data_IF_387691995726
#
_entry.id   IF_387691995726
#
_cell.length_a   1.000
_cell.length_b   1.000
_cell.length_c   1.000
_cell.angle_alpha   90.00
_cell.angle_beta   90.00
_cell.angle_gamma   90.00
#
_symmetry.space_group_name_H-M   'P 1'
#
loop_
_entity.id
_entity.type
_entity.pdbx_description
1 polymer ?
#
# COMPACT_ATOMS: atom_id res chain seq x y z
N UNK A 1 50.22 -70.17 -24.97
CA UNK A 1 48.90 -69.22 -24.67
C UNK A 1 48.97 -68.82 -23.52
N UNK A 2 49.29 -67.94 -22.89
CA UNK A 2 49.53 -66.94 -21.59
C UNK A 2 47.91 -66.14 -21.20
N UNK A 3 47.60 -66.35 -20.26
CA UNK A 3 45.92 -65.67 -19.70
C UNK A 3 46.37 -64.27 -19.23
N UNK A 4 45.85 -63.16 -19.87
CA UNK A 4 45.91 -62.08 -19.81
C UNK A 4 44.77 -61.57 -18.70
N UNK A 5 45.21 -61.05 -17.73
CA UNK A 5 44.91 -60.49 -16.22
C UNK A 5 44.10 -59.20 -16.92
N UNK A 6 42.77 -59.07 -15.90
CA UNK A 6 42.01 -57.97 -16.04
C UNK A 6 42.50 -56.87 -15.28
N UNK A 7 42.57 -55.91 -16.56
CA UNK A 7 43.06 -54.52 -16.65
C UNK A 7 42.27 -53.70 -15.23
N UNK A 8 42.39 -53.78 -14.32
CA UNK A 8 41.41 -52.80 -13.65
C UNK A 8 41.49 -51.12 -13.99
N UNK A 9 40.26 -50.72 -14.27
CA UNK A 9 39.74 -49.64 -14.49
C UNK A 9 40.06 -48.76 -13.53
N UNK A 10 41.21 -48.08 -12.80
CA UNK A 10 41.56 -47.36 -11.90
C UNK A 10 40.58 -45.91 -11.83
N UNK A 11 39.62 -45.45 -11.25
CA UNK A 11 38.34 -44.90 -11.58
C UNK A 11 39.06 -43.75 -11.66
N UNK A 12 37.47 -42.87 -12.28
CA UNK A 12 37.71 -41.53 -12.38
C UNK A 12 37.62 -40.48 -11.48
N UNK A 13 38.58 -39.93 -11.21
CA UNK A 13 38.35 -38.79 -10.54
C UNK A 13 37.19 -37.68 -10.49
N UNK A 14 36.51 -38.08 -9.75
CA UNK A 14 35.22 -37.08 -9.25
C UNK A 14 35.38 -35.90 -9.50
N UNK A 15 35.62 -34.96 -10.62
CA UNK A 15 35.69 -33.45 -10.22
C UNK A 15 35.41 -33.00 -9.14
N UNK A 16 35.85 -32.82 -7.76
CA UNK A 16 35.54 -32.07 -6.76
C UNK A 16 34.66 -30.88 -6.98
N UNK A 17 33.71 -30.70 -6.65
CA UNK A 17 32.58 -29.64 -7.25
C UNK A 17 33.30 -28.49 -5.98
N UNK A 18 33.52 -27.10 -7.21
CA UNK A 18 34.47 -25.98 -6.20
C UNK A 18 33.49 -25.88 -4.29
N UNK A 19 34.17 -26.08 -3.18
CA UNK A 19 33.58 -25.82 -1.75
C UNK A 19 34.04 -24.28 -2.26
N UNK A 20 32.29 -23.33 -1.78
CA UNK A 20 32.13 -22.21 -1.90
C UNK A 20 32.77 -21.48 -0.80
N UNK A 21 33.36 -20.44 -1.46
CA UNK A 21 34.34 -19.88 -0.45
C UNK A 21 33.38 -19.58 1.02
N UNK A 22 33.67 -19.45 2.36
CA UNK A 22 33.52 -19.09 3.91
C UNK A 22 32.77 -18.18 3.48
N UNK A 23 33.38 -17.05 2.94
CA UNK A 23 32.77 -15.96 2.58
C UNK A 23 31.53 -15.42 1.93
N UNK A 24 31.57 -16.35 1.09
CA UNK A 24 30.36 -16.42 0.18
C UNK A 24 28.95 -17.05 1.05
N UNK A 25 29.42 -18.05 2.16
CA UNK A 25 28.21 -18.71 2.87
C UNK A 25 27.88 -17.86 4.08
N UNK A 26 29.18 -17.00 4.34
CA UNK A 26 28.12 -16.20 5.21
C UNK A 26 27.22 -14.87 4.87
N UNK A 27 27.92 -14.03 3.46
CA UNK A 27 26.96 -13.28 3.42
C UNK A 27 25.99 -14.11 2.39
N UNK A 28 25.81 -15.06 1.90
CA UNK A 28 24.59 -15.51 1.45
C UNK A 28 23.70 -15.74 3.00
N UNK A 29 24.09 -15.96 3.98
CA UNK A 29 23.50 -16.34 5.66
C UNK A 29 22.92 -14.94 5.90
N UNK A 30 23.72 -13.97 5.82
CA UNK A 30 23.15 -12.64 6.14
C UNK A 30 22.60 -12.05 5.27
N UNK A 31 22.42 -12.16 3.85
CA UNK A 31 21.53 -11.95 2.55
C UNK A 31 20.29 -12.66 3.19
N UNK A 32 20.03 -13.65 3.58
CA UNK A 32 19.11 -15.02 4.52
C UNK A 32 18.32 -14.74 5.41
N UNK A 33 18.83 -14.28 6.50
CA UNK A 33 18.19 -14.23 7.32
C UNK A 33 17.99 -12.92 8.25
N UNK A 34 18.94 -11.78 8.28
CA UNK A 34 19.03 -10.52 8.86
C UNK A 34 19.30 -8.77 8.28
N UNK A 35 20.18 -8.99 6.91
CA UNK A 35 20.37 -8.04 6.08
C UNK A 35 19.20 -7.46 5.92
N UNK A 36 18.10 -8.13 5.38
CA UNK A 36 16.87 -7.80 3.98
C UNK A 36 16.23 -6.75 5.35
N UNK A 37 15.94 -7.49 6.87
CA UNK A 37 14.90 -6.76 7.54
C UNK A 37 15.76 -5.31 8.10
N UNK A 38 17.32 -5.68 8.42
CA UNK A 38 17.55 -4.07 9.11
C UNK A 38 17.98 -2.97 7.85
N UNK A 39 18.07 -3.62 6.75
CA UNK A 39 17.74 -2.65 5.72
C UNK A 39 16.56 -1.94 5.79
N UNK A 40 15.25 -2.89 5.68
CA UNK A 40 13.72 -2.03 5.26
C UNK A 40 13.88 -1.22 6.95
N UNK A 41 13.83 -1.61 8.03
CA UNK A 41 14.15 -0.73 8.86
C UNK A 41 14.95 0.71 9.30
N UNK A 42 16.21 0.24 8.49
CA UNK A 42 16.98 1.36 8.33
C UNK A 42 16.29 2.39 7.16
N UNK A 43 15.92 1.95 6.22
CA UNK A 43 15.18 2.70 5.06
C UNK A 43 14.20 3.69 5.49
N UNK A 44 12.92 3.01 6.14
CA UNK A 44 12.09 3.09 7.48
C UNK A 44 12.54 4.12 8.25
N UNK A 45 13.51 4.26 9.13
CA UNK A 45 13.84 5.10 10.18
C UNK A 45 14.53 6.21 9.11
N UNK A 46 15.15 6.43 8.23
CA UNK A 46 15.71 7.04 6.99
C UNK A 46 14.69 7.87 6.75
N UNK A 47 13.39 7.32 6.09
CA UNK A 47 12.30 7.79 5.20
C UNK A 47 11.65 8.61 6.44
N UNK A 48 11.19 8.18 7.79
CA UNK A 48 10.65 9.40 8.79
C UNK A 48 11.50 9.84 9.55
N UNK A 49 12.88 10.00 8.84
CA UNK A 49 13.85 11.40 9.57
C UNK A 49 13.52 12.41 8.32
N UNK A 50 13.52 11.86 6.57
CA UNK A 50 13.18 13.28 5.97
C UNK A 50 12.25 13.43 6.16
N UNK A 51 10.75 13.06 6.77
CA UNK A 51 9.92 13.87 6.72
C UNK A 51 9.76 14.55 8.28
N UNK A 52 10.17 14.16 9.14
CA UNK A 52 10.18 14.87 10.17
C UNK A 52 10.97 15.95 10.32
N UNK A 53 12.48 16.52 9.10
CA UNK A 53 13.25 17.34 8.91
C UNK A 53 12.43 17.69 7.70
N UNK A 54 11.32 18.11 7.04
CA UNK A 54 10.32 18.33 6.28
C UNK A 54 11.52 18.26 4.66
N UNK A 55 13.08 17.82 4.89
CA UNK A 55 14.05 17.41 3.87
C UNK A 55 13.25 17.71 2.62
N UNK A 56 12.26 16.85 2.50
CA UNK A 56 11.33 15.55 1.25
C UNK A 56 9.93 16.20 0.99
N UNK A 57 9.67 16.56 -0.08
CA UNK A 57 7.75 16.17 -0.03
C UNK A 57 7.72 15.38 0.73
N UNK A 58 6.17 15.66 1.10
CA UNK A 58 5.65 14.34 2.42
C UNK A 58 5.40 13.12 1.37
N UNK A 59 4.78 13.32 0.48
CA UNK A 59 4.93 11.97 -0.48
C UNK A 59 6.08 11.08 -1.38
N UNK A 60 7.08 11.48 -1.48
CA UNK A 60 8.03 11.27 -1.94
C UNK A 60 8.69 10.30 -0.76
N UNK A 61 8.47 11.26 0.88
CA UNK A 61 8.80 9.98 1.94
C UNK A 61 8.01 9.18 2.31
N UNK A 62 6.45 8.94 2.54
CA UNK A 62 5.68 7.94 1.80
C UNK A 62 6.18 7.19 0.67
N UNK A 63 6.29 7.39 -0.17
CA UNK A 63 6.35 6.41 -1.57
C UNK A 63 7.53 5.23 -0.99
N UNK A 64 8.67 6.51 -0.33
CA UNK A 64 9.82 5.75 0.07
C UNK A 64 9.38 4.49 1.09
N UNK A 65 8.58 4.69 2.17
CA UNK A 65 8.18 3.90 3.17
C UNK A 65 7.45 2.85 2.69
N UNK A 66 6.98 2.67 1.65
CA UNK A 66 5.99 2.01 1.12
C UNK A 66 6.53 0.66 0.08
N UNK A 67 7.83 1.28 -0.66
CA UNK A 67 8.31 0.38 -1.57
C UNK A 67 9.15 -0.44 -0.29
N UNK A 68 9.86 0.38 1.29
CA UNK A 68 10.55 -0.43 1.84
C UNK A 68 9.64 -1.77 2.70
N UNK A 69 8.43 -0.93 3.02
CA UNK A 69 7.66 -2.19 3.83
C UNK A 69 6.95 -3.65 2.67
N UNK A 70 6.93 -3.24 1.03
CA UNK A 70 6.43 -4.15 0.38
C UNK A 70 7.64 -4.78 -0.05
N UNK A 71 8.75 -4.32 0.56
CA UNK A 71 9.92 -5.37 0.04
C UNK A 71 10.33 -6.29 1.04
N UNK A 72 10.10 -5.80 2.45
CA UNK A 72 10.00 -6.61 3.69
C UNK A 72 9.06 -7.77 3.38
N UNK A 73 7.74 -6.92 3.24
CA UNK A 73 6.47 -8.55 3.12
C UNK A 73 7.30 -9.33 1.85
N UNK A 74 7.63 -9.05 1.02
CA UNK A 74 8.09 -10.15 -0.02
C UNK A 74 9.51 -10.95 0.18
N UNK A 75 10.21 -10.09 0.84
CA UNK A 75 11.30 -10.71 1.63
C UNK A 75 10.50 -12.15 3.03
N UNK A 76 10.01 -11.85 3.71
CA UNK A 76 9.12 -12.64 4.22
C UNK A 76 8.51 -13.41 4.09
N UNK A 77 7.86 -13.21 2.83
CA UNK A 77 6.90 -14.24 2.03
C UNK A 77 7.86 -15.24 1.41
N UNK A 78 9.28 -14.25 0.92
CA UNK A 78 9.69 -15.74 0.21
C UNK A 78 10.95 -16.02 0.77
N UNK A 79 11.29 -15.75 2.38
CA UNK A 79 12.58 -16.09 3.48
C UNK A 79 12.29 -18.00 3.18
N UNK A 80 11.08 -18.42 3.58
CA UNK A 80 11.07 -19.84 3.32
C UNK A 80 11.49 -20.73 2.65
N UNK A 81 11.56 -20.23 1.31
CA UNK A 81 11.78 -20.78 0.23
C UNK A 81 13.33 -20.63 -0.19
N UNK A 82 13.85 -19.71 0.40
CA UNK A 82 15.53 -19.42 0.50
C UNK A 82 16.21 -20.28 1.19
N UNK A 83 15.82 -20.51 2.66
CA UNK A 83 15.90 -21.00 3.61
C UNK A 83 16.10 -22.20 3.25
N UNK A 84 15.45 -23.19 2.53
CA UNK A 84 15.01 -24.37 2.19
C UNK A 84 16.28 -24.94 1.60
N UNK A 85 16.65 -26.34 1.77
CA UNK A 85 17.50 -27.11 0.94
C UNK A 85 16.54 -28.02 -0.21
N UNK A 86 15.02 -27.54 -1.01
CA UNK A 86 14.93 -27.97 -1.82
C UNK A 86 15.04 -27.04 -2.67
N UNK A 87 16.30 -26.90 -2.69
CA UNK A 87 17.15 -25.72 -4.36
C UNK A 87 16.46 -26.43 -5.52
N UNK A 88 15.93 -27.81 -5.74
CA UNK A 88 15.61 -28.17 -6.71
C UNK A 88 14.60 -28.01 -7.50
N UNK A 89 13.57 -27.78 -7.09
CA UNK A 89 12.00 -27.37 -7.05
C UNK A 89 11.37 -26.03 -8.41
N UNK A 90 12.86 -25.13 -8.10
CA UNK A 90 12.01 -23.83 -8.64
C UNK A 90 14.03 -23.20 -9.07
N UNK A 91 14.42 -22.44 -9.83
CA UNK A 91 15.43 -21.46 -10.29
C UNK A 91 15.66 -20.44 -9.04
N UNK A 92 16.38 -20.11 -8.67
CA UNK A 92 16.32 -19.28 -7.41
C UNK A 92 15.47 -17.63 -8.17
N UNK A 93 15.81 -17.60 -9.95
CA UNK A 93 15.38 -15.87 -9.92
C UNK A 93 13.96 -16.56 -9.83
N UNK A 94 13.29 -17.25 -10.07
CA UNK A 94 11.76 -17.07 -10.27
C UNK A 94 10.77 -16.40 -8.54
N UNK A 95 11.33 -17.03 -7.66
CA UNK A 95 10.22 -16.24 -6.38
C UNK A 95 10.68 -14.70 -6.58
N UNK A 96 11.77 -14.49 -6.76
CA UNK A 96 12.34 -12.83 -7.06
C UNK A 96 11.79 -12.23 -8.10
N UNK A 97 11.43 -12.55 -9.40
CA UNK A 97 11.00 -11.72 -10.18
C UNK A 97 9.08 -11.85 -9.80
N UNK A 98 8.83 -13.16 -9.45
CA UNK A 98 7.15 -12.94 -8.98
C UNK A 98 6.92 -12.07 -7.96
N UNK A 99 8.10 -12.07 -6.64
CA UNK A 99 8.37 -10.86 -5.48
C UNK A 99 7.90 -9.35 -5.86
N UNK A 100 9.37 -9.18 -7.03
CA UNK A 100 9.03 -8.46 -7.80
C UNK A 100 8.06 -7.80 -8.90
N UNK A 101 7.22 -8.52 -9.00
CA UNK A 101 6.08 -8.12 -9.71
C UNK A 101 4.78 -8.17 -8.85
N UNK A 102 4.69 -9.16 -7.45
CA UNK A 102 3.63 -8.18 -6.70
C UNK A 102 3.73 -6.75 -6.23
N UNK A 103 5.32 -7.03 -6.00
CA UNK A 103 5.45 -5.22 -5.40
C UNK A 103 5.20 -4.40 -6.43
N UNK A 104 5.40 -4.26 -7.29
CA UNK A 104 4.99 -3.65 -8.55
C UNK A 104 3.66 -3.44 -8.58
N UNK A 105 2.99 -4.33 -8.75
CA UNK A 105 1.44 -4.50 -8.65
C UNK A 105 0.48 -4.09 -7.31
N UNK A 106 1.40 -3.82 -6.40
CA UNK A 106 0.82 -3.30 -5.00
C UNK A 106 1.78 -2.44 -4.53
N UNK A 107 2.26 -1.64 -5.13
CA UNK A 107 3.08 -0.44 -4.85
C UNK A 107 2.30 0.42 -5.89
N UNK A 108 2.23 -0.29 -6.91
CA UNK A 108 1.43 1.52 -7.62
C UNK A 108 0.01 2.05 -7.93
N UNK A 109 -1.29 1.08 -7.23
CA UNK A 109 -2.24 2.29 -6.83
C UNK A 109 -1.51 3.19 -5.66
N UNK A 110 -0.27 3.19 -4.60
CA UNK A 110 -0.29 3.48 -3.81
C UNK A 110 0.62 4.84 -4.00
N UNK A 111 1.81 4.39 -4.98
CA UNK A 111 2.41 5.44 -5.63
C UNK A 111 1.55 6.47 -6.44
N UNK A 112 0.62 6.14 -7.15
CA UNK A 112 0.32 7.00 -8.33
C UNK A 112 -0.82 8.25 -7.23
N UNK A 113 -1.14 7.94 -6.17
CA UNK A 113 -1.79 8.04 -5.05
C UNK A 113 -0.94 9.26 -4.48
N UNK A 114 -0.30 8.96 -3.85
CA UNK A 114 1.20 9.55 -3.68
C UNK A 114 1.62 10.70 -4.03
N UNK A 115 1.59 10.57 -5.21
CA UNK A 115 2.05 11.60 -6.34
C UNK A 115 1.46 11.84 -7.57
N UNK A 116 0.49 12.47 -7.08
CA UNK A 116 -0.79 12.55 -8.24
C UNK A 116 -0.60 13.15 -9.54
N UNK A 117 1.36 13.57 -9.83
CA UNK A 117 1.29 14.24 -11.26
C UNK A 117 1.02 16.05 -11.36
N UNK A 118 0.85 16.21 -12.37
CA UNK A 118 0.38 17.35 -12.72
C UNK A 118 -1.23 17.63 -12.74
N UNK A 119 -1.59 18.77 -11.54
CA UNK A 119 -3.15 19.24 -11.52
C UNK A 119 -3.41 19.24 -12.51
N UNK A 120 -5.15 19.65 -13.21
CA UNK A 120 -5.47 19.69 -14.29
C UNK A 120 -6.32 21.30 -14.13
N UNK A 121 -6.90 21.54 -12.93
CA UNK A 121 -6.67 22.73 -12.38
C UNK A 121 -6.75 22.66 -10.96
N UNK A 122 -6.88 24.51 -10.62
CA UNK A 122 -6.88 24.84 -9.38
C UNK A 122 -8.08 25.65 -9.29
N UNK A 123 -8.77 25.86 -8.58
CA UNK A 123 -9.58 26.69 -8.22
C UNK A 123 -10.20 27.28 -6.87
N UNK A 124 -10.18 28.56 -6.87
CA UNK A 124 -10.61 29.10 -5.40
C UNK A 124 -12.39 28.92 -5.17
N UNK A 125 -12.22 28.32 -4.17
CA UNK A 125 -13.77 28.23 -3.62
C UNK A 125 -14.47 29.20 -2.78
N UNK A 126 -14.64 30.31 -3.51
CA UNK A 126 -15.42 30.95 -2.64
C UNK A 126 -16.98 31.41 -2.56
N UNK A 127 -17.64 31.38 -1.81
CA UNK A 127 -18.72 30.64 -0.82
C UNK A 127 -19.43 31.77 -2.02
N UNK A 128 -20.82 30.87 -3.19
CA UNK A 128 -21.43 31.40 -3.75
C UNK A 128 -20.96 31.76 -5.16
N UNK A 129 -19.70 31.09 -5.21
CA UNK A 129 -19.16 31.23 -6.83
C UNK A 129 -19.57 30.26 -7.38
N UNK A 130 -19.90 30.28 -8.91
CA UNK A 130 -20.53 29.62 -9.61
C UNK A 130 -19.69 29.67 -11.08
N UNK A 131 -20.02 28.91 -11.98
CA UNK A 131 -19.22 29.02 -13.60
C UNK A 131 -17.91 28.21 -13.78
N UNK A 132 -17.35 28.33 -12.61
CA UNK A 132 -16.27 27.91 -12.40
C UNK A 132 -15.82 26.11 -13.01
N UNK A 133 -14.95 26.18 -14.68
CA UNK A 133 -15.18 25.05 -15.04
C UNK A 133 -14.07 23.97 -14.28
N UNK A 134 -14.35 23.57 -13.92
CA UNK A 134 -13.96 21.75 -12.72
C UNK A 134 -12.86 20.71 -14.06
N UNK A 135 -13.55 20.31 -14.97
CA UNK A 135 -12.91 19.89 -16.69
C UNK A 135 -13.93 19.83 -17.53
N UNK A 136 -12.69 20.08 -18.59
CA UNK A 136 -13.06 20.27 -20.21
C UNK A 136 -14.01 19.21 -20.46
N UNK A 137 -14.56 19.30 -21.66
CA UNK A 137 -15.21 18.13 -22.72
C UNK A 137 -13.71 17.28 -22.83
N UNK A 138 -13.73 16.07 -22.94
CA UNK A 138 -12.80 14.91 -23.19
C UNK A 138 -11.36 15.04 -22.38
N UNK A 139 -11.36 15.79 -21.25
CA UNK A 139 -9.91 15.75 -20.76
C UNK A 139 -9.87 14.33 -19.83
N UNK A 140 -11.29 14.03 -18.94
CA UNK A 140 -11.39 13.16 -18.26
C UNK A 140 -12.86 12.60 -18.31
N UNK A 141 -12.56 11.24 -17.75
CA UNK A 141 -14.05 10.35 -17.48
C UNK A 141 -14.92 10.31 -16.13
N UNK A 142 -13.35 10.69 -15.28
CA UNK A 142 -13.31 10.52 -13.93
C UNK A 142 -12.02 11.02 -13.52
N UNK A 143 -12.31 11.98 -12.18
CA UNK A 143 -11.67 12.80 -11.66
C UNK A 143 -11.28 12.69 -10.12
N UNK A 144 -10.37 12.95 -9.29
CA UNK A 144 -10.24 12.94 -7.66
C UNK A 144 -10.25 14.80 -7.43
N UNK A 145 -11.46 15.23 -7.29
CA UNK A 145 -11.47 16.45 -6.56
C UNK A 145 -11.56 17.08 -5.30
N UNK A 146 -10.29 17.74 -4.91
CA UNK A 146 -9.24 17.59 -3.69
C UNK A 146 -9.57 18.99 -3.18
N UNK A 147 -10.36 19.18 -2.20
CA UNK A 147 -10.56 20.19 -1.02
C UNK A 147 -9.50 20.31 -0.43
N UNK A 148 -9.01 21.50 -0.27
CA UNK A 148 -8.10 22.32 0.83
C UNK A 148 -8.54 23.33 1.20
N UNK A 149 -8.53 23.56 2.72
CA UNK A 149 -8.90 24.28 3.60
C UNK A 149 -7.68 25.48 3.99
N UNK A 150 -7.89 26.70 3.63
CA UNK A 150 -6.94 27.32 4.68
C UNK A 150 -7.54 28.28 5.68
N UNK A 151 -7.21 27.85 6.68
CA UNK A 151 -7.91 28.24 8.03
C UNK A 151 -6.91 29.42 8.21
N UNK A 152 -7.65 30.45 9.49
CA UNK A 152 -6.78 31.70 9.60
C UNK A 152 -5.62 30.80 10.87
N UNK A 153 -4.21 31.49 10.82
CA UNK A 153 -3.52 30.98 12.33
C UNK A 153 -3.98 30.98 13.81
N UNK A 154 -4.03 30.16 14.17
CA UNK A 154 -4.60 30.14 15.85
C UNK A 154 -3.01 29.74 16.46
N UNK A 155 -3.02 30.93 17.65
CA UNK A 155 -2.36 30.57 19.11
C UNK A 155 -3.03 29.57 20.10
N UNK A 156 -4.71 30.29 19.96
CA UNK A 156 -5.18 29.54 21.25
C UNK A 156 -5.63 28.01 20.14
N UNK A 157 -5.18 26.93 21.20
CA UNK A 157 -5.38 25.80 21.29
C UNK A 157 -7.28 25.23 21.20
N UNK A 158 -7.59 25.66 19.72
CA UNK A 158 -9.47 25.71 19.47
C UNK A 158 -9.19 25.15 18.22
N UNK A 159 -10.39 24.19 18.53
CA UNK A 159 -10.87 23.48 17.40
C UNK A 159 -11.58 24.23 16.29
N UNK A 160 -10.60 24.17 15.12
CA UNK A 160 -11.51 24.96 13.90
C UNK A 160 -11.96 24.08 12.85
N UNK A 161 -13.20 24.16 12.53
CA UNK A 161 -13.73 23.31 11.21
C UNK A 161 -14.33 24.42 9.97
N UNK A 162 -14.11 23.95 8.75
CA UNK A 162 -14.66 24.13 7.54
C UNK A 162 -15.45 23.30 7.25
N UNK A 163 -16.49 23.63 7.37
CA UNK A 163 -17.56 22.98 5.85
C UNK A 163 -18.03 23.50 4.74
N UNK A 164 -18.21 22.36 4.02
CA UNK A 164 -17.92 22.58 2.16
C UNK A 164 -19.63 21.93 1.57
N UNK A 165 -19.41 22.42 0.71
CA UNK A 165 -20.96 21.74 0.09
C UNK A 165 -20.74 22.65 -1.64
N UNK A 166 -20.47 21.46 -2.11
CA UNK A 166 -19.93 21.70 -3.47
C UNK A 166 -21.12 21.45 -4.58
N UNK A 167 -22.04 21.97 -5.28
CA UNK A 167 -22.66 21.12 -6.17
C UNK A 167 -21.94 21.22 -7.55
N UNK A 168 -21.62 19.94 -8.45
CA UNK A 168 -21.07 20.14 -9.61
C UNK A 168 -22.24 20.32 -10.91
N UNK A 169 -22.22 20.45 -11.68
CA UNK A 169 -22.91 20.41 -12.78
C UNK A 169 -22.42 19.73 -14.22
N UNK A 170 -22.93 18.86 -15.05
CA UNK A 170 -22.67 18.66 -15.95
C UNK A 170 -23.28 19.42 -17.51
N UNK A 171 -23.01 19.56 -18.38
CA UNK A 171 -23.78 20.13 -19.40
C UNK A 171 -25.05 19.63 -20.18
N UNK A 172 -25.25 18.52 -19.01
CA UNK A 172 -26.76 17.60 -19.47
C UNK A 172 -27.56 17.85 -18.54
N UNK A 173 -27.11 19.09 -17.50
CA UNK A 173 -27.79 19.42 -16.23
C UNK A 173 -27.66 18.31 -15.15
N UNK A 174 -26.92 17.16 -15.03
CA UNK A 174 -26.73 16.41 -14.21
C UNK A 174 -26.48 16.91 -13.17
N UNK A 175 -26.58 16.80 -11.39
CA UNK A 175 -26.11 17.37 -10.42
C UNK A 175 -25.09 16.19 -9.35
N UNK A 176 -24.36 16.31 -9.20
CA UNK A 176 -22.76 15.95 -8.22
C UNK A 176 -22.69 16.68 -7.42
N UNK A 177 -23.13 16.28 -6.07
CA UNK A 177 -22.55 17.22 -4.59
C UNK A 177 -21.61 16.50 -3.97
N UNK A 178 -20.47 17.43 -3.11
CA UNK A 178 -19.61 17.16 -2.94
C UNK A 178 -19.37 17.78 -1.52
N UNK A 179 -19.27 17.36 -0.78
CA UNK A 179 -20.01 17.79 1.19
C UNK A 179 -19.07 17.05 1.66
N UNK A 180 -18.29 17.76 2.96
CA UNK A 180 -17.55 17.70 3.90
C UNK A 180 -17.10 18.44 4.99
N UNK A 181 -16.64 17.78 5.89
CA UNK A 181 -15.83 18.44 6.86
C UNK A 181 -14.03 18.65 6.47
N UNK A 182 -13.66 19.79 6.99
CA UNK A 182 -11.99 19.67 7.10
C UNK A 182 -11.51 20.78 7.95
N UNK A 183 -10.70 20.55 9.12
CA UNK A 183 -10.59 20.99 10.64
C UNK A 183 -9.42 20.71 10.99
N UNK A 184 -9.29 22.03 12.26
CA UNK A 184 -8.07 21.39 12.59
C UNK A 184 -8.76 21.33 14.55
N UNK A 185 -8.09 19.49 15.45
CA UNK A 185 -9.13 20.10 16.51
C UNK A 185 -7.96 19.83 17.60
N UNK A 186 -8.13 19.78 18.69
CA UNK A 186 -7.71 20.09 20.02
C UNK A 186 -8.19 19.09 21.11
N UNK A 187 -7.27 17.81 21.06
CA UNK A 187 -8.15 16.72 22.10
C UNK A 187 -7.15 17.08 22.97
N UNK A 188 -7.50 16.50 24.76
CA UNK A 188 -6.80 16.23 25.73
C UNK A 188 -7.16 14.53 25.66
N UNK A 189 -5.83 14.26 25.31
CA UNK A 189 -5.53 12.29 25.43
C UNK A 189 -4.97 12.43 26.68
N UNK A 190 -5.67 11.52 27.46
CA UNK A 190 -5.59 10.88 29.05
C UNK A 190 -4.24 10.31 28.77
N UNK A 191 -2.75 10.63 29.46
CA UNK A 191 -1.86 9.30 29.55
C UNK A 191 -1.75 8.88 30.84
N UNK A 192 -2.26 7.88 31.31
CA UNK A 192 -2.55 6.89 31.75
C UNK A 192 -3.45 8.13 32.96
N UNK A 193 -2.73 6.85 34.35
CA UNK A 193 -2.94 7.64 35.47
C UNK A 193 -2.96 9.21 36.28
N UNK A 194 -2.00 10.03 35.91
CA UNK A 194 -1.85 11.10 36.70
C UNK A 194 -1.40 12.06 35.09
N UNK A 195 -1.48 11.95 33.72
CA UNK A 195 -1.17 13.16 33.01
C UNK A 195 -2.02 12.88 32.00
N UNK A 196 -2.62 14.31 31.26
CA UNK A 196 -3.04 14.43 29.94
C UNK A 196 -2.41 15.37 28.72
N UNK A 197 -2.04 14.58 27.82
CA UNK A 197 -1.16 15.52 26.74
C UNK A 197 -2.06 16.54 25.42
N UNK A 198 -1.96 17.15 25.03
CA UNK A 198 -2.77 17.77 24.17
C UNK A 198 -2.21 17.14 22.91
N UNK A 199 -3.27 16.50 22.38
CA UNK A 199 -3.00 15.69 20.89
C UNK A 199 -3.78 16.63 19.96
N UNK A 200 -3.12 16.99 18.83
CA UNK A 200 -3.08 18.23 17.79
C UNK A 200 -3.61 16.92 16.64
N UNK A 201 -4.76 17.14 16.16
CA UNK A 201 -5.38 16.34 14.70
C UNK A 201 -5.94 17.59 13.59
N UNK A 202 -5.20 17.40 12.56
CA UNK A 202 -5.31 18.51 11.12
C UNK A 202 -5.77 17.47 10.59
N UNK A 203 -6.72 17.99 9.92
CA UNK A 203 -7.68 17.81 8.27
C UNK A 203 -8.13 18.17 7.65
N UNK A 204 -6.96 18.96 6.54
CA UNK A 204 -6.89 20.26 5.82
C UNK A 204 -7.50 19.83 4.77
N UNK A 205 -7.80 18.89 4.37
CA UNK A 205 -7.80 17.91 2.77
C UNK A 205 -8.51 16.94 3.31
N UNK A 206 -9.26 16.70 1.67
CA UNK A 206 -10.26 15.37 1.61
C UNK A 206 -10.09 15.54 0.23
N UNK A 207 -10.13 14.31 -0.33
CA UNK A 207 -10.05 14.43 -1.55
C UNK A 207 -11.62 13.51 -1.81
N UNK A 208 -12.57 13.62 -3.11
CA UNK A 208 -13.58 13.05 -3.41
C UNK A 208 -13.40 12.50 -4.79
N UNK A 209 -13.81 11.58 -5.08
CA UNK A 209 -14.27 10.93 -6.18
C UNK A 209 -15.29 11.35 -7.55
N UNK A 210 -15.33 11.93 -8.51
CA UNK A 210 -16.70 12.65 -8.89
C UNK A 210 -16.28 11.68 -10.25
N UNK A 211 -17.66 11.60 -10.84
CA UNK A 211 -17.64 11.23 -12.52
C UNK A 211 -17.83 12.48 -13.23
N UNK A 212 -17.32 12.54 -14.51
CA UNK A 212 -17.26 13.31 -15.59
C UNK A 212 -18.54 13.13 -16.57
N UNK A 213 -19.39 13.99 -16.83
CA UNK A 213 -20.23 13.80 -17.51
C UNK A 213 -19.50 14.05 -18.87
N UNK A 214 -20.58 13.77 -20.33
CA UNK A 214 -19.91 14.22 -21.67
C UNK A 214 -19.57 15.53 -21.82
N UNK A 215 -20.12 16.34 -21.45
CA UNK A 215 -19.69 17.59 -21.59
C UNK A 215 -18.80 18.53 -20.73
N UNK A 216 -18.20 17.70 -19.42
CA UNK A 216 -17.43 18.31 -18.53
C UNK A 216 -18.57 18.74 -17.77
N UNK A 217 -17.90 19.47 -16.40
CA UNK A 217 -18.15 19.82 -15.25
C UNK A 217 -17.74 21.03 -15.00
N UNK A 218 -18.60 21.90 -14.39
CA UNK A 218 -18.59 22.83 -13.83
C UNK A 218 -19.33 22.83 -12.55
N UNK A 219 -18.72 24.07 -11.84
CA UNK A 219 -19.35 24.22 -9.94
C UNK A 219 -20.63 25.54 -10.52
N UNK A 220 -21.21 25.02 -9.97
CA UNK A 220 -23.06 25.34 -9.61
C UNK A 220 -23.34 26.40 -8.96
N UNK A 221 -22.85 25.50 -7.45
CA UNK A 221 -22.89 26.44 -6.05
C UNK A 221 -21.91 26.27 -5.23
N UNK A 222 -21.60 26.63 -4.47
CA UNK A 222 -20.27 26.50 -3.11
C UNK A 222 -20.88 27.37 -1.79
N UNK A 223 -20.98 26.12 -0.68
CA UNK A 223 -21.40 26.42 0.39
C UNK A 223 -20.47 26.65 1.46
N UNK A 224 -19.68 27.47 1.77
CA UNK A 224 -18.71 27.59 3.11
C UNK A 224 -19.24 27.68 4.23
N UNK A 225 -19.54 26.77 5.21
CA UNK A 225 -19.55 27.35 6.39
C UNK A 225 -18.87 27.04 7.90
N UNK A 226 -18.90 27.47 9.00
CA UNK A 226 -17.64 27.40 9.57
C UNK A 226 -16.34 28.29 10.30
N UNK A 227 -15.50 28.28 10.21
CA UNK A 227 -14.43 29.25 10.45
C UNK A 227 -14.63 30.54 9.98
N UNK A 228 -14.79 31.90 10.87
CA UNK A 228 -14.62 32.90 9.88
C UNK A 228 -13.24 33.27 9.00
N UNK A 229 -13.56 34.06 8.15
CA UNK A 229 -12.18 34.14 7.30
C UNK A 229 -11.48 33.00 6.61
N UNK A 230 -11.84 31.50 6.91
CA UNK A 230 -11.61 30.39 6.58
C UNK A 230 -12.10 30.39 5.11
N UNK A 231 -10.95 29.96 3.98
CA UNK A 231 -10.77 30.22 2.59
C UNK A 231 -10.85 28.43 1.72
N UNK A 232 -11.38 28.37 0.99
CA UNK A 232 -11.12 26.89 0.65
C UNK A 232 -10.24 27.08 -1.16
N UNK A 233 -9.58 25.81 -1.26
CA UNK A 233 -9.61 25.89 -2.82
C UNK A 233 -9.82 24.08 -3.05
N UNK A 234 -9.95 24.20 -4.38
CA UNK A 234 -10.35 22.82 -5.29
C UNK A 234 -8.77 22.61 -5.77
N UNK A 235 -8.36 21.18 -6.34
CA UNK A 235 -7.57 21.21 -6.91
C UNK A 235 -7.83 20.01 -7.57
N UNK A 236 -8.18 19.78 -8.95
CA UNK A 236 -8.88 18.40 -9.68
C UNK A 236 -7.66 17.93 -10.24
N UNK A 237 -7.58 16.40 -9.83
CA UNK A 237 -6.65 15.66 -10.57
C UNK A 237 -7.42 14.60 -11.80
N UNK A 238 -6.66 14.09 -12.50
CA UNK A 238 -7.33 12.81 -13.08
C UNK A 238 -7.19 11.83 -12.19
N UNK A 239 -8.03 10.68 -12.15
CA UNK A 239 -8.27 9.59 -11.27
C UNK A 239 -7.35 8.57 -10.84
N UNK A 240 -6.67 8.88 -9.80
CA UNK A 240 -5.21 8.42 -8.82
C UNK A 240 -5.38 7.04 -8.85
N UNK A 241 -6.79 6.88 -8.30
CA UNK A 241 -6.82 5.27 -7.35
C UNK A 241 -7.39 4.09 -8.64
N UNK A 242 -6.68 3.26 -9.31
CA UNK A 242 -7.98 2.32 -9.79
C UNK A 242 -9.05 2.24 -9.71
N UNK A 243 -9.92 1.79 -10.47
CA UNK A 243 -11.40 1.27 -10.01
C UNK A 243 -11.28 0.31 -8.97
N UNK A 244 -12.22 0.45 -7.69
CA UNK A 244 -12.29 0.26 -6.56
C UNK A 244 -12.42 -1.78 -7.00
N UNK A 245 -13.08 -2.37 -8.20
CA UNK A 245 -13.20 -2.77 -8.67
C UNK A 245 -11.97 -4.20 -8.95
N UNK A 246 -11.22 -3.48 -9.84
CA UNK A 246 -9.80 -3.89 -10.29
C UNK A 246 -9.18 -4.11 -8.90
N UNK A 247 -8.76 -3.21 -7.69
CA UNK A 247 -7.97 -3.52 -6.43
C UNK A 247 -8.61 -4.50 -6.04
N UNK A 248 -10.09 -4.97 -5.49
CA UNK A 248 -10.61 -6.02 -5.19
C UNK A 248 -10.19 -7.69 -5.80
N UNK A 249 -10.44 -7.34 -7.09
CA UNK A 249 -10.31 -8.38 -8.02
C UNK A 249 -8.38 -8.71 -7.81
N UNK A 250 -8.20 -7.77 -8.20
CA UNK A 250 -6.89 -7.82 -7.95
C UNK A 250 -5.69 -8.52 -6.77
N UNK A 251 -6.23 -8.37 -5.61
CA UNK A 251 -6.00 -8.91 -4.30
C UNK A 251 -6.33 -10.38 -3.94
N UNK A 252 -7.74 -10.51 -4.45
CA UNK A 252 -8.19 -11.83 -4.53
C UNK A 252 -7.33 -12.37 -5.62
N UNK A 253 -6.85 -12.23 -6.44
CA UNK A 253 -6.36 -13.10 -7.08
C UNK A 253 -4.65 -13.32 -6.90
N UNK A 254 -3.94 -12.62 -6.08
CA UNK A 254 -2.84 -12.68 -5.30
C UNK A 254 -2.35 -12.72 -4.20
N UNK A 255 -3.97 -13.34 -3.21
CA UNK A 255 -4.12 -14.34 -2.01
C UNK A 255 -4.52 -15.51 -2.56
N UNK A 256 -5.02 -16.06 -3.24
CA UNK A 256 -5.24 -16.99 -4.30
C UNK A 256 -3.78 -17.94 -4.34
N UNK A 257 -2.85 -16.72 -5.35
CA UNK A 257 -2.29 -17.43 -5.96
C UNK A 257 -1.05 -17.73 -4.85
N UNK A 258 -0.87 -16.81 -3.58
CA UNK A 258 -0.26 -16.95 -2.16
C UNK A 258 -0.55 -18.41 -2.01
N UNK A 259 -1.87 -18.60 -2.14
CA UNK A 259 -3.02 -19.58 -1.10
C UNK A 259 -2.26 -20.83 -2.03
N UNK A 260 -2.27 -21.29 -3.35
CA UNK A 260 -1.99 -22.25 -4.32
C UNK A 260 -0.72 -22.56 -3.82
N UNK A 261 0.31 -21.63 -4.19
CA UNK A 261 1.74 -21.42 -3.45
C UNK A 261 2.18 -22.15 -2.30
N UNK A 262 1.31 -21.75 -1.10
CA UNK A 262 1.78 -22.36 0.40
C UNK A 262 1.44 -24.10 0.28
N UNK A 263 0.20 -24.13 -0.27
CA UNK A 263 -0.24 -25.43 -0.68
C UNK A 263 0.44 -26.08 -1.19
N UNK A 264 0.74 -25.92 -2.48
CA UNK A 264 1.77 -26.40 -3.28
C UNK A 264 3.07 -26.84 -3.00
N UNK A 265 4.48 -25.82 -2.54
CA UNK A 265 5.47 -26.06 -1.90
C UNK A 265 5.36 -26.66 -0.88
N UNK A 266 4.82 -26.32 0.57
CA UNK A 266 4.56 -27.22 1.38
C UNK A 266 3.39 -27.10 1.99
N UNK A 267 2.39 -28.15 2.08
CA UNK A 267 1.38 -28.72 2.31
C UNK A 267 1.36 -28.69 3.73
N UNK A 268 2.45 -28.72 4.52
CA UNK A 268 2.16 -29.34 5.89
C UNK A 268 3.00 -27.79 6.56
N UNK A 269 3.79 -26.42 6.09
CA UNK A 269 4.42 -25.91 6.91
C UNK A 269 2.95 -24.68 6.67
N UNK A 270 3.14 -23.27 7.59
CA UNK A 270 2.55 -22.71 8.07
C UNK A 270 2.42 -21.75 6.83
N UNK A 271 0.89 -21.18 7.00
CA UNK A 271 0.45 -20.18 5.27
C UNK A 271 1.32 -18.79 5.52
N UNK A 272 2.45 -18.52 5.52
CA UNK A 272 2.77 -17.41 5.28
C UNK A 272 3.10 -16.38 4.47
N UNK A 273 3.17 -16.89 2.97
CA UNK A 273 3.00 -15.95 2.49
C UNK A 273 1.37 -15.63 2.01
N UNK A 274 0.13 -16.57 2.19
CA UNK A 274 -0.79 -16.04 2.21
C UNK A 274 -1.21 -14.98 3.15
N UNK A 275 -0.87 -15.12 4.68
CA UNK A 275 -1.02 -14.14 5.41
C UNK A 275 -0.16 -13.27 5.09
N UNK A 276 1.16 -13.06 4.40
CA UNK A 276 1.64 -11.71 4.24
C UNK A 276 0.94 -10.70 3.15
N UNK A 277 0.70 -11.80 2.06
CA UNK A 277 0.04 -11.42 0.84
C UNK A 277 -1.53 -10.89 1.23
N UNK A 278 -2.09 -11.24 1.88
CA UNK A 278 -3.42 -10.81 2.53
C UNK A 278 -3.27 -9.68 3.36
N UNK A 279 -2.67 -9.38 4.27
CA UNK A 279 -2.02 -7.98 4.92
C UNK A 279 -1.57 -6.95 4.13
N UNK A 280 -0.49 -6.98 3.36
CA UNK A 280 -0.09 -5.95 2.12
C UNK A 280 -1.58 -6.00 1.13
N UNK A 281 -2.15 -6.66 1.06
CA UNK A 281 -3.68 -6.41 -0.02
C UNK A 281 -4.65 -5.68 0.93
N UNK A 282 -4.88 -5.96 2.05
CA UNK A 282 -5.59 -5.18 3.15
C UNK A 282 -5.22 -4.13 3.06
N UNK A 283 -4.06 -3.21 3.58
CA UNK A 283 -3.37 -2.61 3.95
C UNK A 283 -3.82 -1.32 2.45
N UNK A 284 -3.92 -2.24 1.25
CA UNK A 284 -3.09 -1.22 -0.37
C UNK A 284 -5.10 -0.59 -0.43
N UNK A 285 -5.73 -1.82 0.24
CA UNK A 285 -7.27 -1.59 -0.36
C UNK A 285 -7.72 -0.41 1.26
N UNK A 286 -7.24 -0.25 2.18
CA UNK A 286 -7.70 0.51 3.13
C UNK A 286 -6.81 2.16 2.48
N UNK A 287 -5.78 2.31 2.58
CA UNK A 287 -5.12 3.33 2.03
C UNK A 287 -6.20 3.84 0.42
N UNK A 288 -6.04 2.72 -0.36
CA UNK A 288 -6.98 2.97 -1.50
C UNK A 288 -8.34 3.91 -1.37
N UNK A 289 -9.00 3.46 -0.28
CA UNK A 289 -10.57 3.71 0.30
C UNK A 289 -10.50 4.93 1.25
N UNK A 290 -9.04 5.29 1.63
CA UNK A 290 -9.03 6.52 2.63
C UNK A 290 -9.74 7.80 1.73
N UNK A 291 -10.21 8.49 2.53
CA UNK A 291 -10.53 9.89 2.01
C UNK A 291 -9.24 11.62 1.68
N UNK A 292 -8.20 10.91 2.54
CA UNK A 292 -7.37 12.24 2.41
C UNK A 292 -7.01 12.69 1.37
N UNK A 293 -6.76 13.75 0.93
CA UNK A 293 -6.92 14.82 -0.10
C UNK A 293 -5.01 14.84 -0.57
N UNK A 294 -4.27 14.51 0.62
CA UNK A 294 -2.79 14.40 0.08
C UNK A 294 -2.57 13.72 1.41
N UNK A 295 -2.55 12.16 1.05
CA UNK A 295 -2.33 11.30 2.41
C UNK A 295 -0.30 11.38 2.23
N UNK A 296 -0.15 10.88 3.32
CA UNK A 296 1.08 11.16 3.92
C UNK A 296 1.29 9.89 4.19
N UNK A 297 2.95 9.41 5.18
CA UNK A 297 3.66 8.65 5.52
C UNK A 297 2.71 7.95 7.06
N UNK A 298 2.03 9.05 7.66
CA UNK A 298 0.54 8.98 8.56
C UNK A 298 -0.62 7.16 7.92
N UNK A 299 -0.82 7.80 6.90
CA UNK A 299 -2.09 7.49 6.39
C UNK A 299 -1.63 6.04 6.10
N UNK A 300 0.06 6.04 5.24
CA UNK A 300 0.67 4.30 5.31
C UNK A 300 1.04 3.97 6.22
N UNK A 301 1.44 4.14 7.27
CA UNK A 301 1.76 3.59 8.02
C UNK A 301 0.18 2.96 8.63
N UNK A 302 -0.80 3.85 9.29
CA UNK A 302 -2.36 3.39 9.63
C UNK A 302 -3.21 2.66 8.18
N UNK A 303 -2.90 2.52 7.12
CA UNK A 303 -3.05 1.32 6.75
C UNK A 303 -2.58 0.47 6.88
N UNK A 304 -1.20 0.30 6.88
CA UNK A 304 -0.74 -0.98 7.18
C UNK A 304 -0.72 -1.62 8.63
N UNK A 305 -0.68 -0.74 9.34
CA UNK A 305 -1.29 -1.25 10.78
C UNK A 305 -2.69 -1.98 10.53
N UNK A 306 -3.63 -1.36 9.91
CA UNK A 306 -5.27 -1.67 10.03
C UNK A 306 -4.76 -3.26 9.00
N UNK A 307 -4.35 -2.90 7.72
CA UNK A 307 -4.22 -3.96 6.73
C UNK A 307 -3.31 -5.20 7.46
N UNK A 308 -2.79 -5.35 8.09
CA UNK A 308 -1.94 -6.31 8.94
C UNK A 308 -3.37 -7.16 9.61
N UNK A 309 -3.56 -6.39 10.91
CA UNK A 309 -4.68 -6.56 11.98
C UNK A 309 -5.66 -7.39 11.24
N UNK A 310 -5.92 -6.88 10.07
CA UNK A 310 -7.02 -7.66 9.16
C UNK A 310 -6.81 -8.50 8.22
N UNK A 311 -5.73 -8.48 7.68
CA UNK A 311 -5.19 -9.63 6.00
C UNK A 311 -4.59 -10.62 6.99
N UNK A 312 -4.06 -10.55 8.24
CA UNK A 312 -2.95 -11.54 8.64
C UNK A 312 -4.18 -12.69 8.92
N UNK A 313 -5.49 -12.95 9.50
CA UNK A 313 -6.35 -13.63 10.22
C UNK A 313 -7.26 -13.97 8.86
N UNK A 314 -7.39 -13.00 8.13
CA UNK A 314 -8.18 -13.53 7.10
C UNK A 314 -7.46 -14.70 6.02
N UNK A 315 -6.14 -14.07 6.09
CA UNK A 315 -5.03 -15.43 5.31
C UNK A 315 -4.87 -16.10 5.61
N UNK A 316 -4.83 -16.52 7.10
CA UNK A 316 -5.06 -18.13 8.07
C UNK A 316 -6.02 -18.59 8.05
N UNK A 317 -7.00 -17.74 7.78
CA UNK A 317 -8.58 -18.62 7.89
C UNK A 317 -9.05 -19.20 6.69
N UNK A 318 -8.45 -18.24 5.43
CA UNK A 318 -8.38 -18.82 4.32
C UNK A 318 -8.04 -19.87 3.90
N UNK A 319 -6.16 -20.31 4.24
CA UNK A 319 -5.38 -21.26 4.37
C UNK A 319 -6.05 -22.46 5.18
N UNK A 320 -6.57 -22.02 6.27
CA UNK A 320 -7.12 -23.31 6.81
C UNK A 320 -8.26 -24.18 6.25
N UNK A 321 -9.14 -23.36 6.15
CA UNK A 321 -10.10 -23.56 5.22
C UNK A 321 -9.46 -24.74 3.84
N UNK A 322 -9.09 -24.34 3.21
CA UNK A 322 -8.52 -24.86 2.09
C UNK A 322 -7.62 -26.34 1.91
N UNK A 323 -6.95 -26.14 3.60
CA UNK A 323 -6.56 -27.09 4.15
C UNK A 323 -7.67 -28.00 4.19
N UNK A 324 -8.99 -27.88 4.77
CA UNK A 324 -9.71 -29.22 5.07
C UNK A 324 -10.45 -29.43 3.76
N UNK A 325 -10.94 -28.93 3.30
CA UNK A 325 -10.91 -29.23 1.68
C UNK A 325 -10.38 -30.28 0.96
N UNK A 326 -8.60 -29.75 0.65
CA UNK A 326 -7.99 -30.14 -0.12
C UNK A 326 -7.27 -31.73 0.95
N UNK A 327 -7.92 -32.03 1.92
CA UNK A 327 -7.34 -33.01 3.02
C UNK A 327 -8.73 -34.29 2.61
N UNK A 328 -9.57 -34.30 2.11
CA UNK A 328 -10.54 -35.47 2.19
C UNK A 328 -9.87 -37.13 2.32
N UNK A 329 -9.78 -37.61 3.14
CA UNK A 329 -9.63 -39.22 3.20
C UNK A 329 -8.42 -39.67 4.05
N UNK A 330 -7.51 -39.03 4.73
CA UNK A 330 -6.18 -39.59 5.56
C UNK A 330 -7.27 -40.11 7.08
N UNK A 331 -7.95 -39.29 7.70
CA UNK A 331 -8.00 -39.81 9.19
C UNK A 331 -9.76 -40.03 9.40
N UNK A 332 -9.62 -41.83 8.71
CA UNK A 332 -10.90 -42.28 8.94
C UNK A 332 -10.15 -43.90 9.10
N UNK A 333 -8.97 -44.02 9.71
CA UNK A 333 -8.44 -45.08 9.74
C UNK A 333 -7.59 -45.07 11.24
N UNK A 334 -7.57 -45.00 12.40
CA UNK A 334 -6.81 -45.65 12.60
C UNK A 334 -7.78 -45.98 14.26
#
# INVERSE_FOLDING_TARGET
MAPSAPRRRTGAAGKRAPQPSIRRLLIADALRSWVPPTAAIAVLAVAMLLDATELVPDGIAAAISVVAVLVLAVFLAIAPLVADEHRGRLPPLVPVAVGAVATVLLAYPVIVRLLPGTPLREIALEAGAKGAVVVAPDEASRIDFVVDAHLPLSTDRRDRTLHYDIDLVDDAGTHDDVSGEVGDSWRMRRLGRRGSAPSHLEHLSASNAVAVGSGGLRIADVTLTGEPRATASAIVYRRRTPPSAVLYVGAALLVLGALVFDLWWDPAAGSTTTMVTASACAAVLVFAAGGAGHPGIRDVIGAVLVGTLVGAPVGGAAAWLARLVSLPGSRRRA
#
